data_IF_368033154908
#
_entry.id   IF_368033154908
#
_cell.length_a   1.000
_cell.length_b   1.000
_cell.length_c   1.000
_cell.angle_alpha   90.00
_cell.angle_beta   90.00
_cell.angle_gamma   90.00
#
_symmetry.space_group_name_H-M   'P 1'
#
loop_
_entity.id
_entity.type
_entity.pdbx_description
1 polymer ?
#
# COMPACT_ATOMS: atom_id res chain seq x y z
N UNK A 1 26.72 -1.51 4.29
CA UNK A 1 25.50 -2.12 4.30
C UNK A 1 25.21 -2.71 2.54
N UNK A 2 24.86 -3.95 2.31
CA UNK A 2 24.46 -4.43 1.18
C UNK A 2 22.86 -3.61 1.59
N UNK A 3 22.05 -3.10 0.53
CA UNK A 3 20.74 -2.73 0.86
C UNK A 3 19.86 -3.78 0.16
N UNK A 4 19.09 -4.42 1.77
CA UNK A 4 18.27 -5.25 1.31
C UNK A 4 17.48 -4.71 0.50
N UNK A 5 16.76 -5.65 -0.58
CA UNK A 5 15.86 -5.67 -2.07
C UNK A 5 14.74 -6.14 -1.00
N UNK A 6 13.97 -5.20 -1.21
CA UNK A 6 12.52 -5.31 -1.24
C UNK A 6 11.89 -7.06 -1.55
N UNK A 7 11.36 -7.70 -0.99
CA UNK A 7 10.79 -9.22 -1.31
C UNK A 7 9.51 -9.67 -0.58
N UNK A 8 8.85 -10.54 -1.17
CA UNK A 8 7.26 -11.29 -0.23
C UNK A 8 8.20 -12.86 -0.15
N UNK A 9 7.68 -13.19 0.80
CA UNK A 9 7.81 -15.01 0.43
C UNK A 9 6.35 -14.97 0.86
N UNK A 10 5.57 -16.27 0.43
CA UNK A 10 4.07 -17.14 0.53
C UNK A 10 4.82 -18.34 0.85
N UNK A 11 4.12 -18.74 1.66
CA UNK A 11 4.40 -19.59 1.88
C UNK A 11 3.37 -20.58 3.03
N UNK A 12 3.25 -22.00 3.85
CA UNK A 12 1.91 -22.59 4.24
C UNK A 12 2.54 -23.06 5.52
N UNK A 13 2.18 -23.30 6.59
CA UNK A 13 2.07 -23.95 7.52
C UNK A 13 1.29 -25.82 7.97
N UNK A 14 1.96 -26.55 8.52
CA UNK A 14 1.36 -28.09 8.49
C UNK A 14 0.75 -28.70 7.34
N UNK A 15 1.29 -27.96 6.21
CA UNK A 15 0.72 -28.85 5.10
C UNK A 15 -0.57 -28.65 4.27
N UNK A 16 -0.65 -26.97 4.58
CA UNK A 16 -1.58 -26.18 4.02
C UNK A 16 -2.91 -25.71 5.38
N UNK A 17 -2.71 -26.07 6.66
CA UNK A 17 -3.72 -25.58 7.31
C UNK A 17 -3.67 -23.89 7.45
N UNK A 18 -2.46 -23.23 6.89
CA UNK A 18 -2.67 -22.05 7.17
C UNK A 18 -1.70 -21.83 5.95
N UNK A 19 -2.03 -20.55 5.43
CA UNK A 19 -1.11 -19.72 4.53
C UNK A 19 -0.60 -18.31 4.96
N UNK A 20 0.72 -17.92 5.07
CA UNK A 20 1.30 -17.15 5.72
C UNK A 20 1.73 -16.08 4.44
N UNK A 21 1.91 -14.79 4.35
CA UNK A 21 2.98 -13.70 3.73
C UNK A 21 3.71 -12.78 4.58
N UNK A 22 4.98 -13.18 4.13
CA UNK A 22 5.98 -12.43 4.97
C UNK A 22 6.49 -11.20 3.72
N UNK A 23 6.80 -10.04 4.62
CA UNK A 23 7.35 -9.58 3.48
C UNK A 23 8.40 -8.44 4.20
N UNK A 24 9.61 -7.94 3.44
CA UNK A 24 10.67 -6.76 3.55
C UNK A 24 10.51 -5.74 3.08
N UNK A 25 10.10 -4.28 3.50
CA UNK A 25 9.95 -3.45 2.52
C UNK A 25 10.51 -2.10 2.38
N UNK A 26 11.78 -2.94 3.23
CA UNK A 26 12.57 -1.24 3.64
C UNK A 26 13.09 -0.42 2.63
N UNK A 27 13.66 -1.32 1.50
CA UNK A 27 13.75 -0.33 0.12
C UNK A 27 12.79 0.75 -0.61
N UNK A 28 11.37 -0.29 -0.32
CA UNK A 28 10.61 0.81 -0.98
C UNK A 28 9.95 1.95 0.36
N UNK A 29 9.93 1.54 1.44
CA UNK A 29 9.43 2.52 2.65
C UNK A 29 11.11 3.90 2.56
N UNK A 30 12.07 3.45 2.74
CA UNK A 30 13.15 4.88 1.98
C UNK A 30 12.71 5.28 0.67
N UNK A 31 12.65 4.62 0.00
CA UNK A 31 11.89 5.66 -1.92
C UNK A 31 10.88 6.20 -1.25
N UNK A 32 10.12 5.96 -0.66
CA UNK A 32 9.15 6.01 -0.24
C UNK A 32 8.75 8.02 0.51
N UNK A 33 9.91 7.71 1.34
CA UNK A 33 10.07 8.64 2.43
C UNK A 33 10.69 9.82 1.76
N UNK A 34 11.71 9.31 0.63
CA UNK A 34 12.49 10.19 -0.17
C UNK A 34 11.88 11.04 -1.07
N UNK A 35 11.00 10.84 -1.86
CA UNK A 35 9.65 11.27 -2.77
C UNK A 35 8.68 12.12 -2.24
N UNK A 36 8.55 12.17 -1.27
CA UNK A 36 7.19 12.39 -0.60
C UNK A 36 8.32 13.65 0.68
N UNK A 37 9.62 13.52 0.82
CA UNK A 37 10.16 14.35 2.02
C UNK A 37 9.57 14.02 2.87
N UNK A 38 8.99 12.63 3.55
CA UNK A 38 7.85 12.63 4.59
C UNK A 38 8.47 12.50 5.86
N UNK A 39 7.97 12.93 6.88
CA UNK A 39 7.92 12.97 8.40
C UNK A 39 8.62 11.20 9.08
N UNK A 40 9.12 11.85 10.09
CA UNK A 40 8.82 10.38 10.52
C UNK A 40 7.98 9.69 10.97
N UNK A 41 7.04 10.12 11.29
CA UNK A 41 5.60 9.70 11.83
C UNK A 41 4.73 9.25 9.82
N UNK A 42 4.77 10.04 9.18
CA UNK A 42 4.12 9.93 7.93
C UNK A 42 4.86 8.82 7.19
N UNK A 43 6.40 8.76 7.25
CA UNK A 43 6.93 7.40 6.80
C UNK A 43 6.59 5.97 7.03
N UNK A 44 6.65 6.11 8.78
CA UNK A 44 6.82 4.89 9.34
C UNK A 44 4.68 4.06 8.98
N UNK A 45 3.25 5.44 8.35
CA UNK A 45 2.47 5.18 7.64
C UNK A 45 2.48 4.63 6.65
N UNK A 46 3.37 5.16 5.65
CA UNK A 46 2.95 4.48 4.42
C UNK A 46 3.59 3.59 4.57
N UNK A 47 4.96 2.78 5.20
CA UNK A 47 5.84 1.79 4.88
C UNK A 47 5.20 0.42 5.51
N UNK A 48 3.86 0.91 6.67
CA UNK A 48 2.79 -0.03 6.80
C UNK A 48 1.95 -0.21 5.76
N UNK A 49 1.88 1.03 5.17
CA UNK A 49 0.41 0.58 4.01
C UNK A 49 1.23 0.12 2.68
N UNK A 50 2.80 0.27 2.40
CA UNK A 50 3.12 -0.57 1.65
C UNK A 50 3.21 -2.11 2.18
N UNK A 51 3.95 -2.33 3.21
CA UNK A 51 3.41 -3.83 3.52
C UNK A 51 2.03 -4.31 3.55
N UNK A 52 0.81 -3.91 4.30
CA UNK A 52 -0.23 -4.31 4.02
C UNK A 52 -0.74 -5.01 2.07
N UNK A 53 -0.31 -3.18 1.45
CA UNK A 53 -1.09 -3.60 0.23
C UNK A 53 -0.34 -4.64 -0.66
N UNK A 54 0.91 -4.80 -0.73
CA UNK A 54 2.07 -5.44 -1.23
C UNK A 54 1.45 -7.18 -0.66
N UNK A 55 1.12 -7.21 0.39
CA UNK A 55 0.65 -8.60 0.75
C UNK A 55 -0.95 -8.51 -0.08
N UNK A 56 -1.55 -7.53 -0.13
CA UNK A 56 -2.96 -8.17 -0.45
C UNK A 56 -2.87 -7.79 -2.26
N UNK A 57 -1.58 -7.44 -3.07
CA UNK A 57 -1.33 -7.32 -4.13
C UNK A 57 -0.78 -8.85 -4.94
N UNK A 58 -0.40 -9.46 -4.22
CA UNK A 58 0.30 -11.19 -4.07
C UNK A 58 -0.98 -11.65 -4.07
N UNK A 59 -2.09 -11.73 -3.87
CA UNK A 59 -3.55 -12.29 -3.88
C UNK A 59 -3.74 -12.24 -5.57
N UNK A 60 -3.62 -11.19 -6.30
CA UNK A 60 -3.99 -10.86 -7.52
C UNK A 60 -3.46 -12.27 -8.55
N UNK A 61 -4.34 -12.38 -9.65
CA UNK A 61 -3.95 -13.38 -10.58
C UNK A 61 -3.43 -13.07 -11.98
N UNK A 62 -4.32 -11.81 -12.07
CA UNK A 62 -3.88 -11.26 -13.63
C UNK A 62 -3.16 -10.04 -13.78
N UNK A 63 -2.30 -9.70 -14.77
CA UNK A 63 -1.99 -8.58 -14.65
C UNK A 63 -2.55 -7.02 -15.15
N UNK A 64 -3.79 -7.42 -15.26
CA UNK A 64 -4.92 -5.77 -15.19
C UNK A 64 -5.13 -5.91 -13.78
N UNK A 65 -5.22 -6.99 -12.72
CA UNK A 65 -6.01 -6.55 -11.75
C UNK A 65 -4.74 -5.57 -10.72
N UNK A 66 -5.86 -4.52 -9.84
CA UNK A 66 -5.10 -3.86 -9.23
C UNK A 66 -5.85 -3.82 -8.04
N UNK A 67 -5.17 -3.88 -6.61
CA UNK A 67 -5.74 -3.46 -5.25
C UNK A 67 -5.58 -2.33 -4.75
N UNK A 68 -6.40 -1.18 -4.39
CA UNK A 68 -6.27 -0.14 -4.18
C UNK A 68 -6.55 0.35 -2.35
N UNK A 69 -5.98 0.06 -1.39
CA UNK A 69 -5.97 0.44 -0.03
C UNK A 69 -6.04 2.32 0.39
N UNK A 70 -7.18 2.59 0.88
CA UNK A 70 -7.39 3.92 1.53
C UNK A 70 -7.56 3.85 2.81
N UNK A 71 -6.31 4.49 3.74
CA UNK A 71 -7.44 4.69 4.79
C UNK A 71 -7.47 6.82 4.93
N UNK A 72 -8.45 6.99 5.66
CA UNK A 72 -8.85 8.19 6.32
C UNK A 72 -9.87 8.35 7.00
N UNK A 73 -9.24 8.08 8.19
CA UNK A 73 -9.41 8.96 9.77
C UNK A 73 -10.22 10.02 9.83
N UNK A 74 -9.87 11.16 9.51
CA UNK A 74 -9.55 12.61 9.90
C UNK A 74 -8.43 13.09 10.56
N UNK A 75 -7.35 12.37 10.84
CA UNK A 75 -6.35 12.78 11.03
C UNK A 75 -5.46 13.78 10.44
N UNK A 76 -4.47 14.50 11.37
CA UNK A 76 -4.04 16.23 10.42
C UNK A 76 -3.21 15.05 9.16
N UNK A 77 -2.61 13.73 8.64
CA UNK A 77 -2.07 13.82 8.14
C UNK A 77 -2.46 13.37 6.59
N UNK A 78 -3.96 13.48 6.99
CA UNK A 78 -4.88 13.37 6.20
C UNK A 78 -4.73 12.13 5.68
N UNK A 79 -5.86 12.05 4.17
CA UNK A 79 -5.71 10.41 3.25
C UNK A 79 -4.49 9.41 3.45
N UNK A 80 -4.23 8.65 3.53
CA UNK A 80 -3.01 7.63 3.01
C UNK A 80 -3.78 6.55 1.92
N UNK A 81 -2.76 6.35 0.86
CA UNK A 81 -3.19 5.90 -0.78
C UNK A 81 -2.31 4.49 -0.71
N UNK A 82 -2.69 3.77 -1.11
CA UNK A 82 -2.02 2.71 -1.78
C UNK A 82 -2.42 1.74 -2.71
N UNK A 83 -1.25 1.73 -3.68
CA UNK A 83 -2.18 0.84 -4.76
C UNK A 83 -0.98 -0.16 -5.49
N UNK A 84 -1.45 -1.63 -5.77
CA UNK A 84 -0.54 -2.60 -5.32
C UNK A 84 -1.07 -3.32 -6.70
N UNK A 85 -0.21 -4.15 -7.85
CA UNK A 85 -0.34 -4.93 -8.70
C UNK A 85 0.00 -6.72 -8.67
N UNK A 86 0.02 -7.60 -9.33
CA UNK A 86 -0.04 -8.88 -9.17
C UNK A 86 1.28 -9.00 -9.10
N UNK A 87 2.39 -8.16 -9.92
CA UNK A 87 3.78 -8.58 -10.28
C UNK A 87 4.59 -7.62 -8.68
N UNK A 88 4.45 -7.64 -8.04
CA UNK A 88 4.76 -6.95 -6.74
C UNK A 88 5.33 -5.34 -6.65
N UNK A 89 4.27 -4.58 -7.64
CA UNK A 89 4.49 -3.50 -7.98
C UNK A 89 3.92 -2.72 -6.87
N UNK A 90 4.27 -1.71 -6.29
CA UNK A 90 3.57 -0.75 -5.65
C UNK A 90 4.02 0.44 -5.11
N UNK A 91 2.76 1.09 -5.00
CA UNK A 91 2.99 3.34 -5.05
C UNK A 91 1.81 3.47 -3.62
N UNK A 92 2.33 4.21 -3.13
CA UNK A 92 1.75 5.10 -1.93
C UNK A 92 1.67 6.43 -2.13
N UNK A 93 0.47 7.25 -1.52
CA UNK A 93 0.79 9.03 -1.14
C UNK A 93 0.13 8.84 0.16
N UNK A 94 0.46 10.29 0.67
CA UNK A 94 -0.24 10.76 1.78
C UNK A 94 -0.46 12.13 1.87
N UNK A 95 -1.50 12.44 1.87
CA UNK A 95 -1.94 13.84 1.65
C UNK A 95 -0.78 15.19 2.57
N UNK A 96 -0.51 14.75 3.58
CA UNK A 96 0.52 15.79 4.25
C UNK A 96 1.63 14.98 5.19
N UNK A 97 2.28 14.53 3.98
CA UNK A 97 3.37 14.17 4.41
C UNK A 97 4.55 14.17 5.71
N UNK A 98 4.14 15.82 5.97
CA UNK A 98 5.35 16.65 6.78
C UNK A 98 4.80 16.54 8.29
N UNK A 99 3.30 16.13 8.26
CA UNK A 99 3.12 15.93 9.55
C UNK A 99 3.78 15.23 10.42
N UNK A 100 4.26 16.01 11.31
CA UNK A 100 5.01 14.96 12.27
C UNK A 100 4.32 15.02 13.94
N UNK A 101 4.25 13.78 14.93
CA UNK A 101 3.38 14.11 16.06
C UNK A 101 4.12 13.77 16.96
N UNK A 102 4.81 13.89 18.26
CA UNK A 102 5.04 12.91 19.47
C UNK A 102 5.19 12.00 19.55
N UNK A 103 5.97 11.33 19.62
CA UNK A 103 5.67 9.88 20.19
C UNK A 103 4.75 9.40 21.54
N UNK A 104 4.28 8.27 21.15
CA UNK A 104 3.79 7.91 22.03
C UNK A 104 4.16 7.69 23.31
N UNK A 105 3.25 7.36 24.33
CA UNK A 105 3.77 6.93 26.04
C UNK A 105 4.56 5.63 25.93
N UNK A 106 4.98 4.92 25.59
CA UNK A 106 5.75 3.92 25.03
C UNK A 106 6.48 3.93 23.97
N UNK A 107 7.19 4.93 23.54
CA UNK A 107 8.38 5.47 22.73
C UNK A 107 7.99 5.29 21.14
N UNK A 108 6.89 4.64 20.98
CA UNK A 108 6.32 4.20 19.71
C UNK A 108 6.19 5.83 18.70
N UNK A 109 5.86 5.88 17.68
CA UNK A 109 5.59 6.52 16.95
C UNK A 109 4.09 6.91 16.12
N UNK A 110 3.34 8.12 16.96
CA UNK A 110 2.00 8.10 16.90
C UNK A 110 0.98 8.18 15.42
N UNK A 111 1.39 6.82 14.29
CA UNK A 111 0.57 6.52 13.16
C UNK A 111 -0.86 7.17 12.97
N UNK A 112 -1.52 6.57 14.53
CA UNK A 112 -2.92 6.14 14.54
C UNK A 112 -3.47 7.60 14.99
N UNK A 113 -2.32 8.37 15.27
CA UNK A 113 -2.67 10.49 15.95
C UNK A 113 -2.81 10.79 14.49
N UNK A 114 -1.75 10.52 13.81
CA UNK A 114 -1.75 11.27 12.33
C UNK A 114 -2.77 11.20 11.37
N UNK A 115 -3.18 9.70 11.47
CA UNK A 115 -4.35 9.52 10.15
C UNK A 115 -5.90 9.56 10.89
N UNK A 116 -5.73 9.55 12.08
CA UNK A 116 -7.05 9.28 12.44
C UNK A 116 -7.79 8.57 12.60
N UNK A 117 -8.99 8.06 13.37
CA UNK A 117 -9.89 6.94 13.71
C UNK A 117 -11.30 7.17 13.53
N UNK A 118 -11.64 8.56 13.15
CA UNK A 118 -13.00 8.88 13.03
C UNK A 118 -13.82 8.29 11.70
N UNK A 119 -13.03 7.48 11.28
CA UNK A 119 -13.12 6.96 9.82
C UNK A 119 -13.46 5.90 9.05
N UNK A 120 -12.78 5.27 8.06
CA UNK A 120 -12.39 3.97 7.45
C UNK A 120 -11.53 3.64 6.56
N UNK A 121 -11.07 2.05 6.75
CA UNK A 121 -10.19 1.99 5.58
C UNK A 121 -11.43 1.00 4.42
N UNK A 122 -10.91 1.66 3.12
CA UNK A 122 -11.25 1.07 1.84
C UNK A 122 -10.39 0.17 1.19
N UNK A 123 -10.97 -0.55 0.62
CA UNK A 123 -10.51 -1.39 -0.36
C UNK A 123 -11.27 -1.55 -1.64
N UNK A 124 -10.46 -1.36 -2.49
CA UNK A 124 -11.14 -1.26 -4.01
C UNK A 124 -10.21 -2.48 -4.98
N UNK A 125 -10.94 -3.42 -5.10
CA UNK A 125 -10.09 -4.43 -6.23
C UNK A 125 -10.98 -4.25 -7.61
N UNK A 126 -10.22 -3.61 -8.69
CA UNK A 126 -9.83 -3.83 -10.13
C UNK A 126 -9.38 -5.10 -10.75
N UNK A 127 -10.38 -5.65 -11.62
CA UNK A 127 -10.13 -6.70 -11.80
C UNK A 127 -9.78 -6.45 -13.62
N UNK A 128 -9.47 -5.12 -14.27
CA UNK A 128 -9.43 -4.93 -15.61
C UNK A 128 -10.38 -4.78 -16.35
N UNK A 129 -11.72 -5.49 -15.78
CA UNK A 129 -13.16 -5.01 -16.53
C UNK A 129 -14.14 -5.46 -15.71
N UNK A 130 -15.47 -4.71 -15.99
CA UNK A 130 -16.28 -4.79 -14.89
C UNK A 130 -16.53 -3.73 -14.09
N UNK A 131 -17.24 -3.54 -12.63
CA UNK A 131 -17.23 -2.68 -12.02
C UNK A 131 -16.43 -3.67 -10.39
N UNK A 132 -15.71 -2.43 -10.32
CA UNK A 132 -14.62 -2.67 -9.08
C UNK A 132 -15.22 -3.31 -7.26
N UNK A 133 -15.05 -4.59 -6.87
CA UNK A 133 -15.47 -4.96 -5.67
C UNK A 133 -14.97 -3.78 -4.58
N UNK A 134 -15.54 -3.45 -3.72
CA UNK A 134 -14.97 -2.49 -2.67
C UNK A 134 -16.16 -3.01 -1.45
N UNK A 135 -15.28 -3.17 -0.04
CA UNK A 135 -15.06 -3.41 0.70
C UNK A 135 -14.53 -2.20 1.27
N UNK A 136 -15.03 -1.81 2.98
CA UNK A 136 -15.19 -0.86 3.76
C UNK A 136 -15.19 -1.69 5.12
N UNK A 137 -14.40 -0.82 5.72
CA UNK A 137 -14.73 -1.28 7.46
C UNK A 137 -14.06 0.08 8.08
N UNK A 138 -15.16 0.06 9.22
CA UNK A 138 -14.62 1.74 10.14
C UNK A 138 -13.42 1.53 10.84
N UNK A 139 -12.42 2.43 10.76
CA UNK A 139 -11.34 2.45 11.81
C UNK A 139 -10.96 1.60 13.01
N UNK A 140 -10.33 1.11 13.60
CA UNK A 140 -10.19 0.70 14.94
C UNK A 140 -9.20 1.38 15.72
N UNK A 141 -7.99 1.78 15.25
CA UNK A 141 -7.31 2.55 15.66
C UNK A 141 -6.72 3.39 14.57
N UNK A 142 -6.39 3.70 13.30
CA UNK A 142 -5.29 4.12 12.22
C UNK A 142 -4.27 3.64 12.53
N UNK A 143 -3.54 2.48 13.42
CA UNK A 143 -2.46 2.20 13.47
C UNK A 143 -2.15 0.94 11.94
N UNK A 144 -3.30 1.13 11.11
CA UNK A 144 -2.92 0.50 10.03
C UNK A 144 -3.29 -1.01 10.07
N UNK A 145 -2.44 -1.64 11.04
CA UNK A 145 -2.30 -3.30 10.71
C UNK A 145 -4.02 -3.45 11.69
N UNK A 146 -3.88 -2.93 12.52
CA UNK A 146 -5.21 -3.31 13.10
C UNK A 146 -6.27 -3.44 12.48
N UNK A 147 -6.61 -2.20 11.89
CA UNK A 147 -7.79 -1.85 10.17
C UNK A 147 -7.83 -2.61 9.51
N UNK A 148 -6.36 -3.23 8.68
CA UNK A 148 -6.26 -4.45 7.84
C UNK A 148 -6.64 -5.79 8.35
N UNK A 149 -6.66 -5.63 9.65
CA UNK A 149 -7.20 -7.42 10.56
C UNK A 149 -8.75 -6.96 10.81
N UNK A 150 -8.96 -5.98 10.58
CA UNK A 150 -10.40 -6.01 10.99
C UNK A 150 -10.71 -6.26 9.54
N UNK A 151 -10.62 -5.11 8.36
CA UNK A 151 -10.82 -5.44 7.26
C UNK A 151 -11.07 -7.66 6.92
N UNK A 152 -9.69 -7.47 6.90
CA UNK A 152 -10.12 -9.23 6.51
C UNK A 152 -10.90 -10.13 7.37
N UNK A 153 -11.56 -9.60 8.67
CA UNK A 153 -12.20 -10.57 9.26
C UNK A 153 -13.49 -9.69 8.99
N UNK A 154 -14.60 -8.57 8.93
CA UNK A 154 -15.83 -8.26 8.52
C UNK A 154 -15.94 -8.29 6.77
N UNK A 155 -15.10 -7.80 6.27
CA UNK A 155 -15.12 -7.69 4.27
C UNK A 155 -15.16 -9.46 3.72
N UNK A 156 -13.73 -9.41 4.62
CA UNK A 156 -12.86 -10.95 3.87
C UNK A 156 -13.89 -12.33 4.38
N UNK A 157 -14.12 -12.08 5.56
CA UNK A 157 -15.19 -13.08 6.25
C UNK A 157 -13.69 -14.66 6.81
N UNK A 158 -12.37 -13.40 6.60
CA UNK A 158 -11.25 -14.43 7.35
C UNK A 158 -10.15 -13.77 8.14
N UNK A 159 -10.55 -14.25 9.87
CA UNK A 159 -10.09 -14.12 10.49
C UNK A 159 -8.10 -14.44 10.38
N UNK A 160 -7.64 -13.10 10.88
CA UNK A 160 -6.31 -13.01 10.21
C UNK A 160 -5.28 -12.15 11.67
N UNK A 161 -4.23 -12.89 11.36
CA UNK A 161 -3.40 -12.11 12.11
C UNK A 161 -2.43 -11.46 11.07
N UNK A 162 -2.19 -9.73 11.17
CA UNK A 162 -1.64 -8.79 10.49
C UNK A 162 -0.88 -8.06 11.72
N UNK A 163 0.68 -8.48 11.44
CA UNK A 163 1.03 -7.35 11.95
C UNK A 163 2.43 -6.80 10.99
N UNK A 164 2.22 -5.42 11.18
CA UNK A 164 2.78 -4.47 10.46
C UNK A 164 3.70 -3.56 11.43
N UNK A 165 5.25 -2.87 10.59
CA UNK A 165 5.88 -2.32 11.22
C UNK A 165 6.50 -1.39 10.31
N UNK A 166 7.37 -0.05 10.50
CA UNK A 166 8.57 0.31 10.18
C UNK A 166 9.21 0.98 11.44
N UNK A 167 10.51 0.83 11.37
CA UNK A 167 11.40 1.22 12.32
C UNK A 167 11.89 2.23 11.57
N UNK A 168 12.03 3.84 12.38
CA UNK A 168 12.30 5.06 11.61
C UNK A 168 13.87 5.44 12.90
N UNK A 169 14.78 5.75 11.64
CA UNK A 169 16.10 6.50 12.01
C UNK A 169 16.43 7.41 11.54
N UNK A 170 17.30 8.18 11.14
CA UNK A 170 17.99 8.88 10.33
C UNK A 170 17.21 8.68 8.66
N UNK A 171 17.23 7.12 8.81
CA UNK A 171 16.92 6.42 7.28
C UNK A 171 15.94 5.47 8.34
N UNK A 172 15.22 4.86 7.16
CA UNK A 172 14.63 3.45 7.59
C UNK A 172 15.24 2.39 7.87
N UNK A 173 14.97 1.83 8.96
CA UNK A 173 16.29 0.78 9.39
C UNK A 173 15.27 -0.20 9.27
N UNK A 174 13.99 -0.68 9.42
CA UNK A 174 13.24 -2.01 8.61
C UNK A 174 11.68 -1.93 8.37
N UNK A 175 11.08 -1.75 7.66
CA UNK A 175 9.83 -1.97 7.33
C UNK A 175 9.27 -2.98 6.53
N UNK A 176 8.23 -3.59 6.89
CA UNK A 176 7.70 -4.80 6.08
C UNK A 176 6.10 -5.10 7.01
N UNK A 177 5.92 -6.61 7.08
CA UNK A 177 4.55 -7.02 7.80
C UNK A 177 4.41 -8.66 7.62
N UNK A 178 3.61 -9.10 8.01
CA UNK A 178 3.28 -10.19 8.10
C UNK A 178 1.81 -10.77 8.11
N UNK A 179 1.17 -11.17 7.52
CA UNK A 179 -0.29 -11.99 7.49
C UNK A 179 -0.20 -13.49 7.33
N UNK A 180 -0.97 -13.98 8.62
CA UNK A 180 -1.42 -14.96 8.91
C UNK A 180 -2.91 -15.21 8.66
N UNK A 181 -3.16 -16.54 8.20
CA UNK A 181 -4.52 -16.87 7.79
C UNK A 181 -4.56 -18.37 8.41
N UNK A 182 -5.74 -18.98 8.71
CA UNK A 182 -5.89 -19.77 9.04
C UNK A 182 -6.93 -20.45 7.78
N UNK A 183 -6.65 -22.02 7.57
CA UNK A 183 -7.59 -22.23 6.46
C UNK A 183 -8.94 -23.21 7.05
N UNK A 184 -10.05 -23.00 6.29
CA UNK A 184 -10.89 -23.96 6.69
C UNK A 184 -10.48 -24.83 7.73
N UNK A 185 -9.94 -25.57 7.05
CA UNK A 185 -9.50 -27.04 7.81
C UNK A 185 -8.68 -26.66 8.81
N UNK A 186 -8.05 -25.79 9.43
CA UNK A 186 -6.85 -25.63 10.56
C UNK A 186 -7.54 -26.45 12.06
N UNK A 187 -6.57 -26.99 12.44
CA UNK A 187 -6.58 -27.63 13.50
C UNK A 187 -6.56 -26.71 14.78
N UNK A 188 -7.28 -26.92 15.77
CA UNK A 188 -7.08 -26.32 16.75
C UNK A 188 -5.76 -26.18 17.49
N UNK A 189 -4.99 -27.32 17.35
CA UNK A 189 -3.66 -26.97 18.38
C UNK A 189 -2.48 -25.81 17.16
N UNK A 190 -2.98 -26.11 16.06
CA UNK A 190 -2.30 -25.00 14.81
C UNK A 190 -2.59 -23.46 15.59
N UNK A 191 -3.98 -23.34 15.39
CA UNK A 191 -4.48 -22.52 15.85
C UNK A 191 -3.99 -21.75 17.31
N UNK A 192 -4.00 -22.45 18.22
CA UNK A 192 -3.50 -22.56 19.66
C UNK A 192 -1.77 -22.00 19.28
N UNK A 193 -1.34 -22.99 18.81
CA UNK A 193 0.00 -22.33 18.59
C UNK A 193 0.10 -21.00 17.50
N UNK A 194 -0.51 -20.41 16.88
CA UNK A 194 -0.35 -19.63 16.12
C UNK A 194 -0.53 -18.43 17.23
N UNK A 195 -1.25 -18.28 17.95
CA UNK A 195 -2.24 -17.43 19.33
C UNK A 195 -0.36 -17.38 20.08
N UNK A 196 -0.25 -18.20 20.33
CA UNK A 196 0.57 -18.00 21.34
C UNK A 196 2.15 -17.54 20.71
N UNK A 197 2.13 -17.40 19.37
CA UNK A 197 3.00 -16.82 18.58
C UNK A 197 2.36 -15.27 17.83
N UNK A 198 1.98 -14.97 18.46
CA UNK A 198 1.16 -13.53 17.58
C UNK A 198 1.99 -12.31 18.59
N UNK A 199 2.36 -12.90 19.46
CA UNK A 199 3.11 -11.24 20.36
C UNK A 199 4.60 -11.55 19.70
N UNK A 200 5.45 -12.46 19.03
CA UNK A 200 7.01 -12.41 18.52
C UNK A 200 6.25 -11.54 17.36
N UNK A 201 5.34 -11.27 16.60
CA UNK A 201 5.01 -10.41 15.49
C UNK A 201 4.80 -8.90 15.79
N UNK A 202 4.28 -8.66 16.98
CA UNK A 202 4.08 -7.28 17.62
C UNK A 202 5.58 -6.17 16.98
N UNK A 203 6.41 -6.75 17.39
CA UNK A 203 7.85 -6.52 16.76
C UNK A 203 8.24 -6.55 15.56
N UNK A 204 7.94 -6.64 14.52
CA UNK A 204 8.17 -7.35 13.15
C UNK A 204 9.10 -6.46 12.57
N UNK A 205 9.20 -5.13 13.06
CA UNK A 205 10.03 -4.26 12.02
C UNK A 205 11.30 -4.22 13.58
N UNK A 206 11.83 -4.39 14.28
CA UNK A 206 12.97 -5.12 14.91
C UNK A 206 13.24 -6.18 14.48
N UNK A 207 12.65 -7.22 14.09
CA UNK A 207 12.74 -9.02 13.94
C UNK A 207 13.69 -8.45 12.21
N UNK A 208 12.67 -7.62 11.45
CA UNK A 208 13.45 -7.69 9.97
C UNK A 208 14.84 -6.56 10.27
N UNK A 209 14.96 -6.18 11.18
CA UNK A 209 16.30 -5.29 11.37
C UNK A 209 17.24 -5.93 11.62
N UNK A 210 17.17 -6.95 12.13
CA UNK A 210 18.42 -8.09 12.91
C UNK A 210 18.15 -9.45 12.17
N UNK A 211 16.90 -9.71 11.36
CA UNK A 211 17.19 -11.32 10.51
C UNK A 211 16.50 -10.94 9.14
N UNK A 212 16.81 -11.88 8.34
CA UNK A 212 16.28 -12.42 6.99
C UNK A 212 15.01 -12.82 7.51
N UNK A 213 14.17 -12.80 6.00
CA UNK A 213 12.51 -13.43 5.93
C UNK A 213 12.67 -14.88 6.38
N UNK A 214 13.58 -15.86 5.86
CA UNK A 214 13.82 -17.32 6.14
C UNK A 214 14.36 -17.23 7.32
N UNK A 215 15.21 -16.19 7.95
CA UNK A 215 15.41 -17.17 9.82
C UNK A 215 13.87 -16.37 10.45
N UNK A 216 13.71 -15.43 10.20
CA UNK A 216 12.28 -15.43 10.77
C UNK A 216 11.51 -16.45 10.28
N UNK A 217 11.10 -16.78 9.19
CA UNK A 217 10.63 -18.51 9.34
C UNK A 217 10.61 -19.49 10.06
N UNK A 218 11.82 -19.62 10.11
CA UNK A 218 12.46 -20.50 10.50
C UNK A 218 12.34 -20.39 12.46
N UNK A 219 13.04 -19.78 12.52
CA UNK A 219 12.76 -18.76 14.19
C UNK A 219 11.29 -19.14 14.72
N UNK A 220 10.44 -18.32 14.13
CA UNK A 220 9.12 -17.74 14.67
C UNK A 220 8.21 -19.19 14.25
N UNK A 221 8.23 -19.70 13.15
CA UNK A 221 7.41 -21.32 12.89
C UNK A 221 8.55 -22.51 13.41
N UNK A 222 8.92 -22.72 13.72
CA UNK A 222 9.60 -24.01 14.42
C UNK A 222 8.67 -24.56 14.90
N UNK A 223 8.80 -25.88 14.18
CA UNK A 223 7.86 -27.27 14.39
C UNK A 223 6.28 -27.40 14.05
N UNK A 224 6.41 -26.26 13.13
CA UNK A 224 4.91 -25.64 12.42
C UNK A 224 4.95 -26.22 11.18
N UNK A 225 6.01 -26.70 10.46
CA UNK A 225 6.67 -27.31 9.25
C UNK A 225 6.11 -26.20 8.07
N UNK A 226 7.20 -25.17 8.49
CA UNK A 226 6.90 -23.93 7.26
C UNK A 226 7.06 -24.36 5.76
N UNK A 227 6.68 -24.10 4.99
CA UNK A 227 7.34 -24.95 3.43
C UNK A 227 6.72 -23.42 2.71
N UNK A 228 8.17 -22.77 2.31
CA UNK A 228 8.14 -21.66 1.17
C UNK A 228 7.42 -21.98 -0.32
N UNK A 229 6.30 -21.30 -0.18
CA UNK A 229 5.75 -21.69 -2.24
C UNK A 229 6.32 -20.74 -3.30
N UNK A 230 6.60 -19.84 -2.84
CA UNK A 230 6.90 -18.26 -3.44
C UNK A 230 7.69 -17.29 -2.88
N UNK A 231 8.95 -16.56 -4.01
CA UNK A 231 9.54 -15.70 -3.63
C UNK A 231 9.35 -14.56 -4.61
N UNK A 232 8.02 -13.31 -4.03
CA UNK A 232 8.49 -12.21 -5.27
C UNK A 232 9.07 -10.99 -4.85
N UNK A 233 9.73 -10.48 -5.91
CA UNK A 233 10.18 -9.26 -5.76
C UNK A 233 9.64 -8.35 -5.88
N UNK A 234 9.66 -7.20 -4.53
CA UNK A 234 8.41 -6.06 -4.50
C UNK A 234 9.14 -4.64 -4.98
N UNK A 235 8.06 -4.06 -5.65
CA UNK A 235 9.09 -2.37 -6.07
C UNK A 235 8.36 -1.43 -6.07
N UNK A 236 8.69 -0.24 -5.42
CA UNK A 236 8.21 1.06 -5.42
C UNK A 236 8.28 1.51 -6.43
N UNK A 237 7.28 1.45 -7.46
CA UNK A 237 6.96 1.80 -8.97
C UNK A 237 5.34 2.50 -9.42
N UNK A 238 5.95 3.61 -10.04
CA UNK A 238 4.49 4.46 -10.88
C UNK A 238 4.23 4.60 -12.10
N UNK A 239 3.35 4.27 -12.32
CA UNK A 239 2.73 3.63 -13.66
C UNK A 239 2.43 5.49 -14.50
N UNK A 240 2.52 6.79 -13.64
CA UNK A 240 1.78 7.49 -14.45
C UNK A 240 3.13 7.48 -15.66
N UNK A 241 2.17 8.06 -16.94
CA UNK A 241 2.95 8.38 -18.12
C UNK A 241 2.11 10.13 -18.35
N UNK A 242 2.65 10.78 -19.35
CA UNK A 242 2.22 11.70 -20.10
C UNK A 242 0.04 11.68 -21.09
N UNK A 243 0.74 10.64 -21.35
CA UNK A 243 -0.96 10.41 -22.01
C UNK A 243 -1.71 9.77 -20.97
N UNK A 244 -1.15 9.11 -19.79
CA UNK A 244 -2.14 8.94 -18.51
C UNK A 244 -2.68 10.12 -17.97
N UNK A 245 -1.78 11.09 -17.94
CA UNK A 245 -2.26 12.76 -17.32
C UNK A 245 -2.84 13.47 -18.60
N UNK A 246 -3.11 13.07 -20.02
CA UNK A 246 -3.73 13.55 -20.66
C UNK A 246 -4.97 12.97 -20.66
N UNK A 247 -5.26 11.94 -20.61
CA UNK A 247 -6.39 11.42 -20.32
C UNK A 247 -6.65 11.94 -19.05
N UNK A 248 -6.56 12.43 -17.77
CA UNK A 248 -6.88 12.54 -16.86
C UNK A 248 -7.91 14.58 -17.14
N UNK A 249 -6.62 15.24 -17.98
CA UNK A 249 -7.12 16.36 -18.10
C UNK A 249 -8.51 16.61 -19.03
N UNK A 250 -8.26 15.55 -20.29
CA UNK A 250 -9.80 15.46 -20.57
C UNK A 250 -11.29 15.18 -20.22
N UNK A 251 -10.52 14.35 -18.98
CA UNK A 251 -11.79 14.06 -18.21
C UNK A 251 -12.91 15.02 -17.25
N UNK A 252 -11.77 15.78 -16.84
CA UNK A 252 -11.82 17.16 -16.40
C UNK A 252 -12.93 18.33 -17.07
N UNK A 253 -13.01 18.19 -18.80
CA UNK A 253 -14.02 18.75 -19.33
C UNK A 253 -13.43 19.97 -20.37
N UNK A 254 -14.23 20.14 -21.34
CA UNK A 254 -13.51 21.57 -22.40
C UNK A 254 -13.06 22.91 -21.75
N UNK A 255 -14.65 23.00 -21.09
CA UNK A 255 -14.29 24.35 -20.26
C UNK A 255 -13.04 24.66 -19.36
N UNK A 256 -12.56 23.55 -18.35
CA UNK A 256 -11.55 24.14 -17.27
C UNK A 256 -10.04 23.70 -18.20
N UNK A 257 -10.23 22.63 -19.61
CA UNK A 257 -9.09 23.11 -20.40
C UNK A 257 -8.97 24.39 -20.76
N UNK A 258 -9.63 25.10 -21.37
CA UNK A 258 -9.95 26.37 -21.82
C UNK A 258 -9.61 27.25 -21.02
N UNK A 259 -9.90 27.34 -19.45
CA UNK A 259 -9.73 27.91 -18.34
C UNK A 259 -8.34 28.29 -18.18
N UNK A 260 -7.48 26.70 -18.30
CA UNK A 260 -5.96 26.64 -18.07
C UNK A 260 -5.26 27.48 -19.31
N UNK A 261 -6.14 27.53 -20.44
CA UNK A 261 -5.32 28.10 -21.89
C UNK A 261 -5.11 29.50 -21.51
N UNK A 262 -6.68 29.52 -21.28
CA UNK A 262 -6.80 31.10 -21.19
C UNK A 262 -6.02 32.46 -20.11
N UNK A 263 -5.69 31.45 -19.00
CA UNK A 263 -5.86 32.12 -17.34
C UNK A 263 -4.04 32.21 -17.05
N UNK A 264 -3.63 31.08 -17.66
CA UNK A 264 -1.96 30.44 -16.95
C UNK A 264 -1.73 30.10 -18.81
N UNK A 265 -1.84 30.13 -19.97
CA UNK A 265 -1.54 29.80 -20.76
C UNK A 265 -0.52 28.08 -20.61
N UNK A 266 -1.56 27.59 -20.18
CA UNK A 266 -0.75 26.29 -19.92
C UNK A 266 -1.40 25.83 -18.49
N UNK A 267 -0.84 24.50 -18.53
CA UNK A 267 -1.08 23.89 -16.75
C UNK A 267 0.25 22.87 -16.17
N UNK A 268 0.66 22.84 -14.93
CA UNK A 268 1.43 22.07 -14.53
C UNK A 268 0.88 20.81 -13.81
N UNK A 269 1.17 19.69 -13.57
CA UNK A 269 -0.07 18.57 -13.07
C UNK A 269 1.61 17.62 -12.91
N UNK A 270 1.60 18.07 -11.13
CA UNK A 270 2.10 16.99 -10.25
C UNK A 270 1.64 15.80 -10.25
N UNK A 271 2.31 14.15 -10.08
CA UNK A 271 1.83 12.96 -9.75
C UNK A 271 1.90 12.79 -8.41
N UNK A 272 0.60 12.48 -7.76
CA UNK A 272 0.51 12.36 -6.23
C UNK A 272 1.52 11.59 -5.86
N UNK A 273 2.08 10.14 -6.09
CA UNK A 273 2.30 8.94 -6.15
C UNK A 273 3.82 9.11 -6.00
N UNK A 274 4.52 9.77 -7.56
CA UNK A 274 6.15 9.71 -7.35
C UNK A 274 6.39 11.16 -8.00
N UNK A 275 5.97 12.47 -7.30
CA UNK A 275 5.85 13.72 -7.49
C UNK A 275 6.61 14.29 -8.65
N UNK A 276 6.55 13.52 -9.93
CA UNK A 276 6.61 13.91 -11.06
C UNK A 276 5.85 15.18 -11.83
N UNK A 277 6.83 15.89 -12.20
CA UNK A 277 6.05 16.97 -12.85
C UNK A 277 5.88 16.73 -14.45
N UNK A 278 4.55 16.99 -15.07
CA UNK A 278 3.94 17.27 -15.97
C UNK A 278 3.37 18.69 -16.73
N UNK A 279 4.30 19.25 -17.93
CA UNK A 279 4.23 20.27 -17.90
C UNK A 279 3.43 20.39 -19.16
N UNK A 280 2.65 21.54 -19.52
CA UNK A 280 1.33 21.44 -21.00
C UNK A 280 1.42 23.10 -21.19
N UNK A 281 1.94 23.26 -22.47
CA UNK A 281 1.84 24.51 -22.91
C UNK A 281 0.28 25.08 -23.74
N UNK A 282 -0.30 26.44 -23.35
CA UNK A 282 -1.59 26.31 -24.19
C UNK A 282 -1.61 26.10 -25.20
N UNK A 283 -0.75 25.73 -26.47
CA UNK A 283 -0.62 25.44 -27.69
C UNK A 283 -1.31 23.64 -27.73
N UNK A 284 -0.13 22.96 -26.56
CA UNK A 284 -0.58 21.40 -26.30
C UNK A 284 -1.72 21.06 -26.05
N UNK A 285 -2.40 21.87 -25.29
CA UNK A 285 -3.87 21.92 -24.90
C UNK A 285 -4.82 22.07 -25.25
N UNK A 286 -4.23 23.09 -26.51
CA UNK A 286 -5.62 23.43 -27.94
C UNK A 286 -5.16 21.88 -28.91
N UNK A 287 -4.09 21.64 -28.99
CA UNK A 287 -3.35 20.36 -29.90
C UNK A 287 -4.73 19.22 -29.32
N UNK A 288 -4.83 19.24 -27.47
CA UNK A 288 -5.31 17.80 -26.88
C UNK A 288 -6.58 17.92 -27.27
N UNK A 289 -7.38 18.82 -26.70
CA UNK A 289 -8.97 19.26 -27.62
C UNK A 289 -9.17 18.93 -28.44
N UNK A 290 -8.21 19.23 -29.61
CA UNK A 290 -8.47 19.28 -31.30
C UNK A 290 -8.23 17.48 -31.40
N UNK A 291 -7.61 17.18 -30.75
CA UNK A 291 -7.76 15.12 -30.87
C UNK A 291 -8.48 14.78 -30.50
N UNK A 292 -9.58 14.89 -28.82
CA UNK A 292 -10.53 14.32 -28.40
C UNK A 292 -11.60 14.59 -29.37
N UNK A 293 -11.69 15.64 -30.41
CA UNK A 293 -12.84 16.44 -30.72
C UNK A 293 -12.85 15.26 -32.11
N UNK A 294 -12.17 15.10 -32.77
CA UNK A 294 -11.64 14.26 -33.53
C UNK A 294 -12.26 12.93 -33.87
N UNK A 295 -11.58 12.20 -32.52
CA UNK A 295 -11.92 10.96 -31.90
C UNK A 295 -13.35 10.81 -31.60
N UNK A 296 -13.98 11.83 -31.05
CA UNK A 296 -15.28 11.45 -30.49
C UNK A 296 -16.12 11.50 -32.40
N UNK A 297 -16.09 12.25 -33.08
CA UNK A 297 -16.73 12.50 -34.79
C UNK A 297 -16.60 10.62 -35.36
N UNK A 298 -15.17 10.03 -35.24
CA UNK A 298 -15.11 9.36 -35.96
C UNK A 298 -15.59 7.66 -34.76
N UNK A 299 -15.94 8.20 -33.91
CA UNK A 299 -17.26 7.00 -33.12
C UNK A 299 -18.69 7.24 -32.78
N UNK A 300 -18.78 8.52 -33.60
CA UNK A 300 -20.73 8.38 -34.26
C UNK A 300 -20.78 8.29 -35.34
N UNK A 301 -20.06 8.08 -36.36
CA UNK A 301 -20.28 7.42 -37.90
C UNK A 301 -19.79 5.89 -38.07
#
# INVERSE_FOLDING_TARGET
MEQKKSRLLRLTLMGGQARVFICDTTEMAQQARDIHNASNTCSAAMGRMLAATAIMGANLKSEGDRITATINGGGPAGPICAIAGPDGTVKVTIEHPEVELPLKENGKLNVGGALGKDGQLTVMRSFGFGEPDVGRVALVSGEIAEDFAMYYLESEQTPSLCALGTLVGENIIASGGILIQAMPDCSEELLDALEIRAELFSSISQLLSEMTLEEIVEGCFRGLNPEILEEMPLRLQCDCSRDYIERVLLSMGEDEIRDMIEKQNGCEVECHFCRKHYRFSGEELEDLLAQAHRANEQDND
#
